data_IF_384023586088
#
_entry.id   IF_384023586088
#
_cell.length_a   1.000
_cell.length_b   1.000
_cell.length_c   1.000
_cell.angle_alpha   90.00
_cell.angle_beta   90.00
_cell.angle_gamma   90.00
#
_symmetry.space_group_name_H-M   'P 1'
#
loop_
_entity.id
_entity.type
_entity.pdbx_description
1 polymer ?
#
# COMPACT_ATOMS: atom_id res chain seq x y z
N UNK A 1 -17.17 -26.77 -23.79
CA UNK A 1 -15.49 -26.95 -23.61
C UNK A 1 -15.09 -25.67 -24.03
N UNK A 2 -14.75 -25.76 -25.23
CA UNK A 2 -14.18 -24.58 -25.84
C UNK A 2 -15.04 -23.55 -25.40
N UNK A 3 -16.05 -22.52 -25.19
CA UNK A 3 -16.41 -21.47 -25.18
C UNK A 3 -16.00 -21.37 -23.35
N UNK A 4 -16.29 -22.23 -22.41
CA UNK A 4 -15.79 -22.46 -21.31
C UNK A 4 -14.10 -21.53 -20.97
N UNK A 5 -13.45 -22.19 -21.75
CA UNK A 5 -11.91 -22.35 -21.39
C UNK A 5 -12.29 -20.43 -22.14
N UNK A 6 -13.12 -20.01 -22.97
CA UNK A 6 -12.48 -18.51 -23.93
C UNK A 6 -13.16 -17.51 -22.63
N UNK A 7 -14.05 -18.24 -21.69
CA UNK A 7 -15.03 -17.32 -20.93
C UNK A 7 -13.96 -17.38 -19.28
N UNK A 8 -12.93 -18.21 -19.32
CA UNK A 8 -12.14 -18.40 -18.23
C UNK A 8 -11.06 -17.44 -18.33
N UNK A 9 -10.34 -16.69 -19.93
CA UNK A 9 -8.95 -16.68 -20.34
C UNK A 9 -8.55 -15.57 -19.82
N UNK A 10 -9.59 -14.20 -19.58
CA UNK A 10 -9.35 -12.78 -18.89
C UNK A 10 -8.56 -12.86 -17.77
N UNK A 11 -8.40 -13.68 -16.71
CA UNK A 11 -7.89 -13.51 -15.72
C UNK A 11 -6.11 -14.15 -15.95
N UNK A 12 -6.29 -15.27 -16.50
CA UNK A 12 -4.76 -15.49 -16.84
C UNK A 12 -4.31 -14.73 -18.30
N UNK A 13 -4.47 -14.61 -19.02
CA UNK A 13 -3.67 -13.24 -19.51
C UNK A 13 -3.32 -11.89 -18.83
N UNK A 14 -4.35 -11.51 -17.43
CA UNK A 14 -3.51 -10.68 -16.66
C UNK A 14 -2.26 -10.87 -15.95
N UNK A 15 -2.77 -12.08 -15.35
CA UNK A 15 -1.41 -12.85 -14.75
C UNK A 15 -0.29 -12.97 -15.36
N UNK A 16 -0.58 -13.42 -16.58
CA UNK A 16 0.81 -13.94 -17.94
C UNK A 16 1.67 -12.68 -17.96
N UNK A 17 0.96 -11.63 -17.89
CA UNK A 17 1.49 -10.10 -18.11
C UNK A 17 2.23 -9.39 -17.05
N UNK A 18 1.96 -10.57 -15.60
CA UNK A 18 2.58 -9.59 -14.39
C UNK A 18 3.94 -10.13 -14.56
N UNK A 19 4.85 -11.05 -15.37
CA UNK A 19 6.37 -10.74 -15.49
C UNK A 19 6.74 -9.85 -16.55
N UNK A 20 6.01 -9.32 -17.32
CA UNK A 20 6.48 -8.23 -18.36
C UNK A 20 6.13 -7.05 -17.55
N UNK A 21 5.52 -6.78 -16.82
CA UNK A 21 5.21 -5.62 -15.85
C UNK A 21 6.52 -5.51 -14.74
N UNK A 22 6.56 -6.73 -14.29
CA UNK A 22 7.82 -6.42 -13.25
C UNK A 22 9.53 -6.18 -14.01
N UNK A 23 9.43 -6.61 -14.86
CA UNK A 23 10.46 -6.73 -16.01
C UNK A 23 10.92 -5.15 -16.66
N UNK A 24 9.88 -4.80 -16.46
CA UNK A 24 9.55 -3.25 -16.82
C UNK A 24 9.79 -2.63 -15.87
N UNK A 25 10.01 -2.69 -14.63
CA UNK A 25 10.26 -1.92 -13.32
C UNK A 25 11.25 -2.35 -12.97
N UNK A 26 11.74 -3.89 -13.74
CA UNK A 26 13.40 -3.46 -12.64
C UNK A 26 14.24 -3.20 -13.95
N UNK A 27 13.58 -3.35 -15.06
CA UNK A 27 14.86 -2.09 -16.06
C UNK A 27 15.06 -0.26 -15.25
N UNK A 28 13.59 -0.47 -15.08
CA UNK A 28 13.46 1.37 -14.88
C UNK A 28 13.87 1.68 -13.18
N UNK A 29 14.03 0.43 -12.38
CA UNK A 29 14.76 1.12 -10.99
C UNK A 29 16.02 1.03 -11.22
N UNK A 30 16.35 -0.07 -11.73
CA UNK A 30 18.32 -0.33 -12.44
C UNK A 30 18.51 0.77 -12.89
N UNK A 31 17.98 1.75 -13.88
CA UNK A 31 18.69 2.95 -14.37
C UNK A 31 18.14 4.03 -13.46
N UNK A 32 17.21 3.89 -12.94
CA UNK A 32 17.11 5.40 -11.38
C UNK A 32 18.00 5.29 -10.52
N UNK A 33 18.32 4.21 -10.51
CA UNK A 33 19.36 3.95 -8.95
C UNK A 33 20.76 4.05 -9.86
N UNK A 34 20.96 3.47 -11.42
CA UNK A 34 22.76 4.04 -11.90
C UNK A 34 22.47 5.78 -12.07
N UNK A 35 20.92 6.14 -12.45
CA UNK A 35 21.38 7.38 -12.31
C UNK A 35 21.60 8.35 -11.13
N UNK A 36 21.62 7.73 -9.79
CA UNK A 36 21.79 8.52 -9.04
C UNK A 36 23.63 9.44 -8.80
N UNK A 37 23.34 10.26 -8.41
CA UNK A 37 24.67 10.74 -8.53
C UNK A 37 25.52 10.19 -7.31
N UNK A 38 26.68 9.73 -7.30
CA UNK A 38 27.72 9.17 -6.48
C UNK A 38 28.23 7.63 -6.74
N UNK A 39 29.30 7.25 -6.25
CA UNK A 39 30.18 5.80 -6.30
C UNK A 39 29.74 5.06 -5.12
N UNK A 40 28.88 4.07 -5.47
CA UNK A 40 28.98 3.29 -4.22
C UNK A 40 30.20 2.88 -3.03
N UNK A 41 31.01 2.36 -4.94
CA UNK A 41 32.22 1.86 -4.38
C UNK A 41 33.42 2.73 -3.48
N UNK A 42 33.22 4.01 -4.07
CA UNK A 42 34.05 5.00 -3.04
C UNK A 42 33.18 5.50 -1.83
N UNK A 43 31.99 5.48 -1.46
CA UNK A 43 31.42 5.66 -0.57
C UNK A 43 31.71 4.43 0.50
N UNK A 44 31.93 3.49 0.21
CA UNK A 44 32.03 2.05 1.28
C UNK A 44 33.70 2.03 1.22
N UNK A 45 34.53 2.39 0.60
CA UNK A 45 35.91 2.51 0.53
C UNK A 45 36.36 3.61 1.72
N UNK A 46 35.77 4.87 1.72
CA UNK A 46 36.00 5.57 2.29
C UNK A 46 37.54 6.49 2.14
N UNK A 47 38.16 6.20 3.57
CA UNK A 47 39.10 6.71 3.36
C UNK A 47 40.61 5.26 3.12
N UNK A 48 39.85 4.16 2.75
CA UNK A 48 40.51 3.03 2.57
C UNK A 48 40.63 2.89 1.11
N UNK A 49 40.41 4.03 0.41
CA UNK A 49 40.71 3.71 -1.32
C UNK A 49 41.82 3.60 -1.91
N UNK A 50 42.29 2.52 -2.03
CA UNK A 50 42.96 2.26 -3.38
C UNK A 50 42.53 1.78 -4.55
N UNK A 51 43.07 1.57 -5.89
CA UNK A 51 42.32 1.29 -7.46
C UNK A 51 42.58 -0.32 -6.93
N UNK A 52 43.31 -0.60 -6.03
CA UNK A 52 43.11 -2.72 -6.21
C UNK A 52 42.11 -2.24 -5.37
N UNK A 53 41.93 -2.30 -4.24
CA UNK A 53 40.52 -2.46 -3.16
C UNK A 53 39.26 -1.75 -4.47
N UNK A 54 39.70 -0.80 -4.96
CA UNK A 54 38.45 -0.16 -5.90
C UNK A 54 38.04 -1.31 -6.73
N UNK A 55 38.51 -1.88 -7.47
CA UNK A 55 38.29 -2.63 -9.07
C UNK A 55 37.82 -4.01 -8.04
N UNK A 56 38.41 -4.41 -7.25
CA UNK A 56 37.91 -6.12 -6.30
C UNK A 56 36.84 -5.67 -5.66
N UNK A 57 36.13 -4.39 -5.26
CA UNK A 57 34.82 -4.38 -4.29
C UNK A 57 34.31 -4.16 -5.79
N UNK A 58 34.25 -2.91 -6.73
CA UNK A 58 33.51 -3.07 -8.22
C UNK A 58 32.99 -4.23 -8.47
N UNK A 59 34.52 -5.09 -8.39
CA UNK A 59 33.93 -6.60 -9.15
C UNK A 59 32.47 -7.52 -8.13
N UNK A 60 32.63 -7.56 -7.10
CA UNK A 60 32.08 -7.96 -6.03
C UNK A 60 31.03 -7.75 -5.63
N UNK A 61 30.51 -6.49 -5.91
CA UNK A 61 29.45 -5.26 -6.11
C UNK A 61 28.60 -5.41 -7.56
N UNK A 62 29.40 -6.18 -8.62
CA UNK A 62 28.37 -6.64 -9.75
C UNK A 62 28.52 -5.11 -10.74
N UNK A 63 29.53 -4.04 -10.45
CA UNK A 63 29.21 -2.90 -10.82
C UNK A 63 30.36 -2.73 -12.23
N UNK A 64 31.57 -3.85 -11.81
CA UNK A 64 32.39 -4.14 -13.60
C UNK A 64 31.35 -4.32 -14.51
N UNK A 65 32.06 -4.17 -15.71
CA UNK A 65 31.62 -4.46 -16.79
C UNK A 65 30.76 -2.93 -17.83
N UNK A 66 30.16 -3.31 -18.57
CA UNK A 66 29.12 -2.67 -19.38
C UNK A 66 27.63 -2.76 -18.84
N UNK A 67 26.79 -1.34 -18.39
CA UNK A 67 25.48 -1.02 -18.42
C UNK A 67 24.87 -2.25 -18.48
N UNK A 68 24.44 -3.16 -19.94
CA UNK A 68 23.66 -4.47 -20.29
C UNK A 68 24.21 -5.58 -19.59
N UNK A 69 25.62 -6.02 -19.30
CA UNK A 69 26.30 -6.83 -18.56
C UNK A 69 25.35 -6.98 -17.25
N UNK A 70 25.46 -5.50 -16.29
CA UNK A 70 25.40 -5.58 -15.10
C UNK A 70 23.66 -6.20 -14.59
N UNK A 71 22.89 -5.54 -16.32
CA UNK A 71 21.72 -5.92 -16.22
C UNK A 71 21.28 -6.88 -15.86
N UNK A 72 21.82 -7.83 -16.76
CA UNK A 72 21.73 -9.18 -17.25
C UNK A 72 22.10 -10.12 -15.77
N UNK A 73 23.31 -9.92 -15.24
CA UNK A 73 23.56 -9.97 -13.69
C UNK A 73 22.52 -9.70 -12.60
N UNK A 74 21.98 -9.10 -12.52
CA UNK A 74 21.10 -8.17 -11.70
C UNK A 74 19.66 -8.85 -11.92
N UNK A 75 19.12 -9.11 -13.17
CA UNK A 75 17.70 -9.83 -13.59
C UNK A 75 18.18 -11.72 -13.16
N UNK A 76 19.68 -12.33 -13.41
CA UNK A 76 19.90 -13.23 -12.90
C UNK A 76 19.79 -13.58 -11.52
N UNK A 77 20.47 -12.75 -10.93
CA UNK A 77 20.70 -12.43 -8.88
C UNK A 77 19.05 -12.74 -8.55
N UNK A 78 18.14 -11.80 -9.42
CA UNK A 78 16.66 -11.82 -8.67
C UNK A 78 15.62 -12.56 -9.06
N UNK A 79 15.88 -13.77 -10.39
CA UNK A 79 15.53 -14.84 -10.45
C UNK A 79 15.93 -15.93 -9.43
N UNK A 80 17.22 -16.17 -8.76
CA UNK A 80 17.62 -16.42 -7.40
C UNK A 80 16.65 -16.31 -6.18
N UNK A 81 15.95 -14.99 -6.02
CA UNK A 81 15.61 -14.40 -5.09
C UNK A 81 16.80 -13.19 -4.46
N UNK A 82 17.78 -13.57 -5.23
CA UNK A 82 18.85 -12.30 -4.52
C UNK A 82 18.72 -11.01 -4.55
N UNK A 83 18.55 -10.39 -3.80
CA UNK A 83 18.69 -8.86 -3.73
C UNK A 83 19.73 -8.07 -3.41
N UNK A 84 20.80 -9.38 -3.51
CA UNK A 84 22.21 -8.19 -2.74
C UNK A 84 22.26 -8.11 -1.08
N UNK A 85 23.25 -7.53 -0.20
CA UNK A 85 23.47 -7.41 0.47
C UNK A 85 23.52 -5.41 0.52
N UNK A 86 22.77 -5.14 1.65
CA UNK A 86 23.03 -3.61 2.36
C UNK A 86 24.06 -3.29 2.32
N UNK A 87 24.78 -1.95 1.27
CA UNK A 87 26.51 -1.55 1.82
C UNK A 87 26.49 -0.83 3.30
N UNK A 88 25.22 -0.76 3.96
CA UNK A 88 25.26 0.02 5.16
C UNK A 88 25.72 -0.79 6.32
N UNK A 89 24.64 -1.58 6.27
CA UNK A 89 24.42 -2.73 7.33
C UNK A 89 25.42 -4.35 7.07
N UNK A 90 25.64 -4.48 5.94
CA UNK A 90 26.16 -5.66 5.56
C UNK A 90 25.33 -7.02 5.66
N UNK A 91 23.69 -6.46 5.73
CA UNK A 91 23.06 -7.67 5.68
C UNK A 91 22.53 -7.59 4.11
N UNK A 92 21.83 -9.35 4.31
CA UNK A 92 20.82 -9.41 2.76
C UNK A 92 19.77 -8.64 3.10
N UNK A 93 19.58 -7.78 1.60
CA UNK A 93 18.10 -7.10 2.02
C UNK A 93 17.01 -7.92 1.73
N UNK A 94 17.11 -8.85 1.65
CA UNK A 94 16.13 -10.03 1.57
C UNK A 94 15.42 -10.17 3.08
N UNK A 95 16.49 -10.25 4.23
CA UNK A 95 16.43 -10.63 5.08
C UNK A 95 15.69 -9.25 5.88
N UNK A 96 15.97 -8.02 5.84
CA UNK A 96 16.16 -6.69 5.90
C UNK A 96 13.85 -6.44 6.12
N UNK A 97 14.02 -6.78 5.07
CA UNK A 97 12.55 -6.83 3.87
C UNK A 97 11.72 -7.29 4.95
N UNK A 98 12.51 -8.69 5.03
CA UNK A 98 11.23 -9.83 5.40
C UNK A 98 11.08 -9.53 7.30
N UNK A 99 12.07 -8.71 7.62
CA UNK A 99 11.92 -8.42 8.60
C UNK A 99 11.06 -6.86 8.98
N UNK A 100 10.96 -6.21 8.01
CA UNK A 100 10.37 -4.51 8.40
C UNK A 100 8.87 -4.45 7.52
N UNK A 101 8.99 -5.19 6.35
CA UNK A 101 7.75 -5.21 6.02
C UNK A 101 6.56 -5.88 6.38
N UNK A 102 6.46 -6.91 7.06
CA UNK A 102 5.09 -6.86 7.60
C UNK A 102 4.56 -5.80 8.04
N UNK A 103 5.27 -4.99 9.25
CA UNK A 103 4.67 -3.52 10.20
C UNK A 103 3.82 -2.77 9.04
N UNK A 104 4.97 -2.26 8.33
CA UNK A 104 5.00 -1.57 6.84
C UNK A 104 3.17 -1.67 6.57
N UNK A 105 3.46 -3.22 6.10
CA UNK A 105 2.13 -3.56 5.70
C UNK A 105 0.62 -3.55 6.58
N UNK A 106 1.19 -3.83 8.15
CA UNK A 106 -0.08 -3.84 9.25
C UNK A 106 -0.39 -2.87 9.20
N UNK A 107 0.37 -1.32 9.53
CA UNK A 107 -0.51 0.07 9.38
C UNK A 107 -0.67 0.51 7.76
N UNK A 108 -0.58 -0.08 6.77
CA UNK A 108 -1.09 0.42 5.66
C UNK A 108 -2.77 -0.76 5.19
N UNK A 109 -2.43 -1.38 5.56
CA UNK A 109 -4.00 -2.30 5.33
C UNK A 109 -4.59 -1.98 6.50
N UNK A 110 -4.47 -1.64 8.09
CA UNK A 110 -5.42 -1.34 8.78
C UNK A 110 -5.59 -0.40 8.52
N UNK A 111 -4.88 1.00 8.04
CA UNK A 111 -5.39 2.08 7.34
C UNK A 111 -6.43 1.96 6.73
N UNK A 112 -5.63 1.35 5.42
CA UNK A 112 -7.14 0.80 4.05
C UNK A 112 -7.89 -0.09 4.56
N UNK A 113 -8.54 -0.88 5.13
CA UNK A 113 -9.23 -1.45 5.79
C UNK A 113 -10.34 -0.63 6.45
N UNK A 114 -9.89 0.15 7.01
CA UNK A 114 -10.80 1.08 8.14
C UNK A 114 -11.11 2.63 7.48
N UNK A 115 -10.30 2.92 6.41
CA UNK A 115 -10.74 3.89 5.56
C UNK A 115 -11.68 3.25 4.67
N UNK A 116 -12.16 2.25 4.30
CA UNK A 116 -12.95 1.28 3.28
C UNK A 116 -14.52 1.36 3.89
N UNK A 117 -14.09 0.95 5.17
CA UNK A 117 -15.30 0.42 6.22
C UNK A 117 -16.19 1.98 6.28
N UNK A 118 -15.12 2.51 7.16
CA UNK A 118 -15.38 3.96 7.36
C UNK A 118 -16.56 4.96 5.87
N UNK A 119 -15.53 5.02 5.53
CA UNK A 119 -16.00 5.73 4.10
C UNK A 119 -17.86 4.78 3.75
N UNK A 120 -17.57 3.43 3.34
CA UNK A 120 -19.03 2.78 3.02
C UNK A 120 -20.13 3.06 4.17
N UNK A 121 -19.72 2.97 5.35
CA UNK A 121 -20.61 3.11 6.05
C UNK A 121 -21.44 4.66 6.14
N UNK A 122 -20.28 5.76 6.24
CA UNK A 122 -20.74 7.17 6.10
C UNK A 122 -21.39 7.30 4.56
N UNK A 123 -20.99 6.87 4.07
CA UNK A 123 -21.46 7.38 2.55
C UNK A 123 -22.95 6.61 2.19
N UNK A 124 -23.48 5.69 2.89
CA UNK A 124 -24.88 5.19 3.33
C UNK A 124 -25.52 5.74 4.20
N UNK A 125 -25.07 6.89 5.33
CA UNK A 125 -26.09 7.78 6.38
C UNK A 125 -26.20 9.00 5.31
N UNK A 126 -25.23 9.04 4.21
CA UNK A 126 -25.67 10.64 3.63
C UNK A 126 -26.59 10.42 2.89
N UNK A 127 -26.31 9.65 1.81
CA UNK A 127 -27.03 9.36 0.63
C UNK A 127 -28.80 9.06 1.24
N UNK A 128 -29.02 8.30 2.47
CA UNK A 128 -30.05 8.36 3.34
C UNK A 128 -30.82 9.80 3.85
N UNK A 129 -30.10 10.37 4.56
CA UNK A 129 -30.17 11.53 4.68
C UNK A 129 -29.82 12.60 4.38
N UNK A 130 -29.93 12.80 2.75
CA UNK A 130 -29.04 13.79 1.82
C UNK A 130 -29.48 15.49 2.70
N UNK A 131 -30.56 15.96 3.61
CA UNK A 131 -30.81 17.09 3.81
C UNK A 131 -30.72 17.69 5.30
N UNK A 132 -29.50 16.13 5.93
CA UNK A 132 -29.13 16.24 7.17
C UNK A 132 -27.85 17.42 7.50
N UNK A 133 -27.57 18.05 8.56
CA UNK A 133 -26.67 19.29 8.67
C UNK A 133 -25.10 18.59 8.55
N UNK A 134 -25.21 17.13 9.05
CA UNK A 134 -24.05 16.22 8.98
C UNK A 134 -23.90 15.64 7.83
N UNK A 135 -24.81 15.08 6.87
CA UNK A 135 -24.37 15.08 5.51
C UNK A 135 -23.95 16.07 4.48
N UNK A 136 -24.05 17.22 5.01
CA UNK A 136 -24.07 18.79 3.96
C UNK A 136 -22.32 18.83 4.61
N UNK A 137 -22.02 18.71 6.17
CA UNK A 137 -20.76 18.43 6.29
C UNK A 137 -19.38 17.06 5.81
N UNK A 138 -20.33 16.46 5.98
CA UNK A 138 -19.45 15.29 5.25
C UNK A 138 -19.54 15.48 3.71
N UNK A 139 -20.07 15.63 3.15
CA UNK A 139 -20.09 16.41 1.43
C UNK A 139 -19.03 17.19 1.52
N UNK A 140 -18.91 18.23 2.14
CA UNK A 140 -17.98 19.08 2.01
C UNK A 140 -16.65 18.56 2.53
N UNK A 141 -16.33 17.96 3.52
CA UNK A 141 -14.84 17.15 3.63
C UNK A 141 -14.81 16.19 2.83
N UNK A 142 -15.62 15.80 2.00
CA UNK A 142 -15.47 14.72 0.63
C UNK A 142 -14.69 15.39 -0.58
N UNK A 143 -15.40 17.18 -0.83
CA UNK A 143 -14.80 17.85 -1.57
C UNK A 143 -13.73 18.49 -1.28
N UNK A 144 -13.11 18.52 0.05
CA UNK A 144 -11.71 19.08 0.07
C UNK A 144 -10.44 17.63 0.35
N UNK A 145 -10.90 16.46 0.00
CA UNK A 145 -10.15 15.63 -0.10
C UNK A 145 -8.79 16.01 -0.69
N UNK A 146 -7.58 15.80 -0.36
CA UNK A 146 -6.20 16.03 -0.19
C UNK A 146 -5.64 17.33 -0.34
N UNK A 147 -6.90 18.30 0.29
CA UNK A 147 -6.23 19.71 0.28
C UNK A 147 -5.38 19.73 1.45
N UNK A 148 -5.42 19.16 2.64
CA UNK A 148 -4.07 19.47 3.62
C UNK A 148 -3.47 18.06 3.32
N UNK A 149 -2.18 18.20 3.30
CA UNK A 149 -1.26 17.26 3.17
C UNK A 149 -1.40 16.37 4.47
N UNK A 150 -1.28 14.72 4.47
CA UNK A 150 -1.10 13.66 5.27
C UNK A 150 -0.17 14.09 6.46
N UNK A 151 1.30 14.36 6.11
CA UNK A 151 2.07 14.77 7.12
C UNK A 151 1.40 16.17 8.29
N UNK A 152 0.86 16.86 7.17
CA UNK A 152 0.65 17.98 8.82
C UNK A 152 -0.45 17.36 9.36
N UNK A 153 -1.17 16.68 9.18
CA UNK A 153 -2.26 16.07 10.05
C UNK A 153 -1.81 15.30 11.04
N UNK A 154 -0.92 14.60 10.69
CA UNK A 154 0.30 13.58 11.14
C UNK A 154 0.99 14.47 12.71
N UNK A 155 1.30 15.67 12.37
CA UNK A 155 2.56 16.41 12.97
C UNK A 155 1.04 17.64 13.95
N UNK A 156 -0.30 17.67 13.30
CA UNK A 156 -0.96 18.79 14.41
C UNK A 156 -1.68 17.76 15.32
N UNK A 157 -1.77 15.88 14.78
CA UNK A 157 -2.29 14.85 15.71
C UNK A 157 -1.51 14.89 16.98
N UNK A 158 0.13 14.53 16.73
CA UNK A 158 0.80 14.41 17.54
C UNK A 158 0.95 15.82 18.69
N UNK A 159 0.96 16.76 17.97
CA UNK A 159 0.57 18.15 18.85
C UNK A 159 -0.59 18.07 19.94
N UNK A 160 -1.96 17.57 19.31
CA UNK A 160 -3.09 17.60 19.98
C UNK A 160 -2.72 16.65 20.90
N UNK A 161 -2.98 15.61 20.45
CA UNK A 161 -3.22 14.08 21.16
C UNK A 161 -2.31 13.48 21.83
N UNK A 162 -0.82 13.69 21.45
CA UNK A 162 0.22 13.44 22.41
C UNK A 162 0.21 14.70 23.37
N UNK A 163 1.18 15.74 22.91
CA UNK A 163 1.69 16.54 23.78
C UNK A 163 0.83 17.58 24.59
N UNK A 164 -0.56 17.89 23.96
CA UNK A 164 -1.74 18.94 24.48
C UNK A 164 -2.20 17.97 25.70
N UNK A 165 -2.80 16.63 25.17
CA UNK A 165 -4.06 15.87 25.89
C UNK A 165 -3.89 14.88 26.24
N UNK A 166 -2.34 14.23 26.10
CA UNK A 166 -1.72 13.20 26.96
C UNK A 166 -2.63 11.65 26.67
N UNK A 167 -2.94 11.84 25.34
CA UNK A 167 -4.22 10.50 24.46
C UNK A 167 -3.31 9.74 24.28
N UNK A 168 -2.51 9.65 23.07
CA UNK A 168 -1.44 9.29 23.07
C UNK A 168 -0.59 8.77 23.38
N UNK A 169 0.32 7.76 23.04
CA UNK A 169 1.41 7.13 23.49
C UNK A 169 2.89 7.91 22.36
N UNK A 170 3.87 7.77 23.21
CA UNK A 170 4.88 8.85 22.89
C UNK A 170 5.12 8.05 21.32
N UNK A 171 5.89 9.03 20.54
CA UNK A 171 6.13 8.37 19.65
C UNK A 171 7.26 8.03 18.89
N UNK A 172 7.76 7.22 19.80
CA UNK A 172 9.10 6.37 19.85
C UNK A 172 9.32 4.54 19.63
N UNK A 173 8.06 4.11 18.47
CA UNK A 173 7.78 2.63 18.13
C UNK A 173 6.59 2.28 18.13
N UNK A 174 6.25 1.26 17.71
CA UNK A 174 4.77 0.36 18.09
C UNK A 174 4.29 -0.31 19.30
N UNK A 175 5.26 -0.14 20.22
CA UNK A 175 5.23 -0.74 21.59
C UNK A 175 5.98 -0.18 22.52
N UNK A 176 5.32 0.03 23.84
CA UNK A 176 5.89 0.65 25.38
C UNK A 176 7.42 0.29 25.99
N UNK A 177 8.28 0.96 25.19
CA UNK A 177 9.77 0.60 25.98
C UNK A 177 9.88 -0.26 27.25
N UNK A 178 8.85 -0.56 27.99
CA UNK A 178 9.14 -1.45 29.10
C UNK A 178 8.35 -2.61 29.21
N UNK A 179 7.54 -3.00 27.83
CA UNK A 179 6.96 -4.49 26.94
C UNK A 179 7.72 -4.82 26.53
N UNK A 180 8.26 -6.64 26.82
CA UNK A 180 8.87 -7.37 26.00
C UNK A 180 8.16 -7.40 24.41
N UNK A 181 8.53 -7.58 23.38
CA UNK A 181 7.89 -7.70 22.18
C UNK A 181 7.49 -9.51 22.36
N UNK A 182 6.63 -9.45 21.46
CA UNK A 182 5.87 -11.13 21.21
C UNK A 182 6.53 -11.95 20.68
N UNK A 183 7.18 -13.03 20.78
CA UNK A 183 7.18 -14.10 19.75
C UNK A 183 7.23 -13.72 17.86
N UNK A 184 7.92 -14.05 17.71
CA UNK A 184 7.58 -13.38 16.16
C UNK A 184 7.60 -14.75 15.17
N UNK A 185 6.28 -14.87 14.85
CA UNK A 185 5.82 -15.73 14.37
C UNK A 185 5.31 -15.10 12.43
N UNK A 186 4.82 -14.64 12.84
CA UNK A 186 4.26 -13.99 11.35
C UNK A 186 5.11 -12.70 10.91
N UNK A 187 5.35 -12.04 11.78
CA UNK A 187 6.38 -10.77 11.61
C UNK A 187 5.44 -9.54 11.71
N UNK A 188 3.96 -9.57 11.76
CA UNK A 188 3.03 -8.87 11.39
C UNK A 188 2.72 -8.65 13.33
N UNK A 189 2.94 -7.57 14.03
CA UNK A 189 3.55 -7.63 15.54
C UNK A 189 2.18 -7.29 15.89
N UNK A 190 0.88 -6.73 15.62
CA UNK A 190 -0.30 -7.34 16.19
C UNK A 190 -0.44 -8.22 16.28
N UNK A 191 -0.73 -9.15 14.98
CA UNK A 191 -1.25 -10.34 14.40
C UNK A 191 -0.31 -11.27 15.75
N UNK A 192 1.02 -11.49 15.91
CA UNK A 192 2.32 -11.57 16.67
C UNK A 192 2.03 -12.15 18.18
N UNK A 193 1.65 -10.62 18.21
CA UNK A 193 1.03 -10.27 20.17
C UNK A 193 -0.63 -11.13 20.22
N UNK A 194 -1.19 -10.78 19.26
CA UNK A 194 -2.46 -11.96 19.63
C UNK A 194 -2.52 -13.36 19.46
N UNK A 195 -1.67 -14.22 18.74
CA UNK A 195 -1.46 -15.70 18.72
C UNK A 195 -0.15 -15.65 19.69
N UNK A 196 0.54 -15.06 20.18
CA UNK A 196 1.17 -14.98 21.68
C UNK A 196 0.22 -15.19 22.56
N UNK A 197 -1.15 -14.66 22.49
CA UNK A 197 -1.79 -14.39 23.76
C UNK A 197 -1.48 -13.38 24.71
N UNK A 198 -0.29 -12.77 23.98
CA UNK A 198 0.24 -11.66 25.42
C UNK A 198 -0.83 -10.29 25.00
N UNK A 199 -1.70 -9.89 25.53
CA UNK A 199 -2.78 -9.26 25.88
C UNK A 199 -2.00 -7.93 26.11
N UNK A 200 -1.33 -7.65 26.54
CA UNK A 200 -0.05 -6.16 27.25
C UNK A 200 0.36 -5.54 25.91
N UNK A 201 0.92 -6.55 25.20
CA UNK A 201 1.46 -6.41 24.17
C UNK A 201 0.51 -5.97 22.72
N UNK A 202 -0.57 -6.58 22.81
CA UNK A 202 -1.85 -6.24 21.84
C UNK A 202 -2.24 -4.89 22.10
N UNK A 203 -2.49 -4.54 23.47
CA UNK A 203 -3.50 -3.77 23.54
C UNK A 203 -1.67 -2.48 23.53
N UNK A 204 -0.46 -2.37 23.84
CA UNK A 204 0.07 -1.61 23.56
C UNK A 204 0.45 -0.95 22.07
N UNK A 205 0.69 -1.64 21.11
CA UNK A 205 0.87 -2.34 20.10
C UNK A 205 -1.04 -1.56 19.20
N UNK A 206 -1.76 -1.84 19.79
CA UNK A 206 -3.32 -0.99 19.32
C UNK A 206 -3.19 0.64 19.53
N UNK A 207 -2.74 0.63 20.93
CA UNK A 207 -2.75 2.10 21.39
C UNK A 207 -1.99 3.16 20.28
N UNK A 208 -0.22 2.57 20.25
CA UNK A 208 0.25 3.00 18.89
C UNK A 208 -0.18 3.25 17.82
N UNK A 209 -0.80 2.37 17.07
CA UNK A 209 -1.75 2.44 15.54
C UNK A 209 -2.67 3.11 15.47
N UNK A 210 -3.19 3.62 16.59
CA UNK A 210 -4.85 4.77 16.62
C UNK A 210 -4.60 5.92 16.47
N UNK A 211 -3.62 6.76 16.14
CA UNK A 211 -2.81 8.04 16.16
C UNK A 211 -2.75 8.25 14.72
N UNK A 212 -1.49 7.07 14.01
CA UNK A 212 -0.98 7.23 12.83
C UNK A 212 -2.21 6.60 11.62
N UNK A 213 -2.82 5.35 12.25
CA UNK A 213 -3.97 5.01 11.13
C UNK A 213 -5.27 5.77 11.11
N UNK A 214 -5.42 6.19 12.43
CA UNK A 214 -6.69 7.70 12.42
C UNK A 214 -6.16 8.81 11.82
N UNK A 215 -5.16 9.09 11.30
CA UNK A 215 -4.59 10.23 10.24
C UNK A 215 -4.75 9.74 9.07
N UNK A 216 -4.35 8.50 8.50
CA UNK A 216 -4.47 8.19 7.43
C UNK A 216 -5.75 7.85 6.51
N UNK A 217 -6.70 7.69 7.75
CA UNK A 217 -8.05 6.90 7.66
C UNK A 217 -8.81 8.75 7.34
N UNK A 218 -7.86 9.65 7.93
CA UNK A 218 -9.25 11.12 8.10
C UNK A 218 -8.35 11.34 6.30
N UNK A 219 -7.03 11.43 5.78
CA UNK A 219 -6.92 11.99 4.74
C UNK A 219 -7.59 11.14 3.92
N UNK A 220 -7.89 9.83 3.77
CA UNK A 220 -8.09 8.76 2.41
C UNK A 220 -9.48 8.49 2.40
N UNK A 221 -10.22 8.36 3.29
CA UNK A 221 -11.57 8.25 3.92
C UNK A 221 -12.77 9.30 2.82
N UNK A 222 -12.02 10.39 2.69
CA UNK A 222 -12.95 12.02 1.99
C UNK A 222 -12.84 11.47 0.60
N UNK A 223 -11.86 10.71 -0.21
CA UNK A 223 -11.98 10.46 -1.82
C UNK A 223 -12.83 8.79 -1.88
N UNK A 224 -12.32 8.34 -0.86
CA UNK A 224 -13.37 7.16 -0.81
C UNK A 224 -15.29 7.51 -0.66
N UNK A 225 -15.34 8.44 0.17
CA UNK A 225 -16.69 8.99 0.40
C UNK A 225 -17.26 10.00 -0.69
N UNK A 226 -16.30 10.39 -1.60
CA UNK A 226 -16.87 10.99 -2.12
C UNK A 226 -17.53 10.05 -3.62
N UNK A 227 -16.51 9.14 -3.63
CA UNK A 227 -17.21 8.10 -4.89
C UNK A 227 -17.73 7.22 -4.67
N UNK A 228 -18.02 6.66 -3.12
CA UNK A 228 -19.65 6.14 -2.83
C UNK A 228 -20.95 7.00 -2.87
N UNK A 229 -20.15 7.59 -2.52
CA UNK A 229 -21.77 9.37 -2.27
C UNK A 229 -22.06 9.23 -3.91
N UNK A 230 -22.02 9.48 -4.83
CA UNK A 230 -21.87 9.45 -6.20
C UNK A 230 -22.09 8.20 -6.94
N UNK A 231 -21.54 7.11 -6.57
CA UNK A 231 -22.00 6.11 -6.74
C UNK A 231 -23.35 5.53 -6.40
N UNK A 232 -23.62 5.16 -5.67
CA UNK A 232 -24.92 5.48 -4.73
C UNK A 232 -25.75 5.92 -5.09
N UNK A 233 -25.72 7.16 -5.54
CA UNK A 233 -26.82 8.48 -5.88
C UNK A 233 -27.29 8.07 -7.60
N UNK A 234 -25.97 7.68 -8.29
CA UNK A 234 -26.52 7.25 -9.59
C UNK A 234 -27.19 5.64 -9.55
N UNK A 235 -26.57 4.50 -8.85
CA UNK A 235 -26.82 3.27 -8.84
C UNK A 235 -28.63 3.65 -8.26
N UNK A 236 -29.08 4.48 -7.51
CA UNK A 236 -30.57 4.46 -7.13
C UNK A 236 -31.36 5.44 -7.86
N UNK A 237 -30.99 5.59 -8.41
CA UNK A 237 -31.88 6.42 -9.96
C UNK A 237 -31.77 5.81 -10.91
N UNK A 238 -30.82 4.62 -10.78
CA UNK A 238 -30.83 3.76 -12.06
C UNK A 238 -32.14 2.99 -12.28
N UNK A 239 -32.73 2.73 -13.50
CA UNK A 239 -34.13 1.69 -14.18
C UNK A 239 -33.99 0.69 -13.55
N UNK A 240 -32.54 -0.20 -13.25
CA UNK A 240 -32.48 -1.46 -12.48
C UNK A 240 -33.17 -1.16 -10.96
N UNK A 241 -32.79 -0.44 -10.67
CA UNK A 241 -33.00 0.10 -9.37
C UNK A 241 -35.29 -0.18 -8.59
N UNK A 242 -35.28 1.19 -10.09
CA UNK A 242 -36.68 0.99 -9.69
C UNK A 242 -37.73 -0.01 -10.30
N UNK A 243 -37.18 -0.47 -11.16
CA UNK A 243 -37.49 -2.40 -11.74
C UNK A 243 -37.51 -3.21 -10.61
N UNK A 244 -36.31 -3.45 -9.71
CA UNK A 244 -36.07 -3.85 -8.09
C UNK A 244 -37.39 -3.75 -7.25
N UNK A 245 -37.36 -2.62 -7.37
CA UNK A 245 -38.14 -1.79 -6.34
C UNK A 245 -39.50 -2.49 -6.41
N UNK A 246 -40.56 -1.92 -8.07
CA UNK A 246 -41.65 -2.70 -8.95
C UNK A 246 -42.16 -4.03 -8.38
N UNK A 247 -40.91 -4.56 -8.86
CA UNK A 247 -41.27 -6.25 -8.55
C UNK A 247 -41.02 -6.77 -7.54
N UNK A 248 -41.03 -6.23 -5.94
CA UNK A 248 -41.34 -6.26 -5.00
C UNK A 248 -39.99 -7.19 -4.32
N UNK A 249 -39.10 -6.12 -4.55
CA UNK A 249 -37.43 -7.24 -4.17
C UNK A 249 -37.24 -6.60 -2.67
N UNK A 250 -36.97 -7.20 -1.24
CA UNK A 250 -36.81 -7.01 -0.32
C UNK A 250 -35.75 -5.75 -0.11
N UNK A 251 -35.80 -5.03 0.99
CA UNK A 251 -34.95 -3.89 1.19
C UNK A 251 -33.81 -4.02 1.09
N UNK A 252 -32.96 -5.29 1.64
CA UNK A 252 -32.09 -5.69 1.59
C UNK A 252 -31.73 -5.91 0.47
N UNK A 253 -32.29 -7.00 -0.57
CA UNK A 253 -31.93 -6.75 -1.79
C UNK A 253 -31.34 -6.01 -2.33
N UNK A 254 -32.18 -4.97 -2.23
CA UNK A 254 -32.56 -3.55 -3.36
C UNK A 254 -31.38 -2.74 -2.98
N UNK A 255 -30.62 -2.31 -1.43
CA UNK A 255 -29.36 -2.27 -1.17
C UNK A 255 -28.35 -2.97 -1.54
N UNK A 256 -28.04 -4.20 -1.48
CA UNK A 256 -27.02 -5.02 -2.30
C UNK A 256 -26.88 -4.67 -3.30
N UNK A 257 -28.22 -4.73 -4.15
CA UNK A 257 -27.86 -4.40 -6.03
C UNK A 257 -27.44 -2.57 -5.79
N UNK A 258 -27.57 -1.62 -5.13
CA UNK A 258 -27.12 -0.83 -5.69
C UNK A 258 -25.28 -0.74 -5.21
N UNK A 259 -25.52 -1.25 -4.20
CA UNK A 259 -23.90 -1.39 -3.71
C UNK A 259 -23.07 -1.98 -4.71
N UNK A 260 -23.36 -3.14 -4.92
CA UNK A 260 -22.53 -3.65 -6.02
C UNK A 260 -22.60 -2.97 -7.12
N UNK A 261 -23.47 -2.25 -7.86
CA UNK A 261 -23.40 -0.88 -8.92
C UNK A 261 -22.51 0.25 -8.67
N UNK A 262 -22.04 0.26 -7.56
CA UNK A 262 -21.48 1.71 -7.20
C UNK A 262 -20.24 1.25 -7.01
N UNK A 263 -19.80 0.14 -6.21
CA UNK A 263 -18.67 -0.45 -5.79
C UNK A 263 -17.41 -0.28 -6.59
N UNK A 264 -17.55 -0.62 -7.90
CA UNK A 264 -16.46 -0.73 -8.99
C UNK A 264 -15.46 0.71 -9.03
N UNK A 265 -15.77 2.02 -8.89
CA UNK A 265 -14.80 2.26 -9.10
C UNK A 265 -14.33 2.78 -7.39
N UNK A 266 -14.98 2.92 -6.92
CA UNK A 266 -14.21 2.74 -5.34
C UNK A 266 -13.21 1.26 -5.11
N UNK A 267 -13.62 0.22 -5.33
CA UNK A 267 -12.28 -0.78 -5.41
C UNK A 267 -11.08 -0.32 -6.44
N UNK A 268 -11.37 0.13 -7.22
CA UNK A 268 -10.31 0.44 -8.12
C UNK A 268 -9.23 1.46 -7.09
N UNK A 269 -10.07 2.42 -7.05
CA UNK A 269 -9.47 3.29 -5.89
C UNK A 269 -8.53 3.09 -4.95
N UNK A 270 -9.39 2.11 -4.04
CA UNK A 270 -8.80 1.38 -3.05
C UNK A 270 -7.76 1.21 -3.22
N UNK A 271 -7.43 0.06 -4.55
CA UNK A 271 -6.42 -0.19 -5.09
C UNK A 271 -5.15 0.37 -5.28
N UNK A 272 -5.38 1.67 -5.39
CA UNK A 272 -4.56 3.00 -6.20
C UNK A 272 -4.01 3.56 -4.95
N UNK A 273 -5.09 3.43 -3.68
CA UNK A 273 -4.72 4.03 -2.69
C UNK A 273 -3.57 3.39 -1.77
N UNK A 274 -3.58 1.87 -1.85
CA UNK A 274 -2.79 1.02 -1.32
C UNK A 274 -1.06 1.42 -1.95
N UNK A 275 -1.10 1.57 -3.20
CA UNK A 275 -0.20 1.92 -3.79
C UNK A 275 0.67 3.44 -3.04
N UNK A 276 -0.31 4.43 -3.04
CA UNK A 276 -0.22 5.52 -2.54
C UNK A 276 0.44 5.60 -0.74
N UNK A 277 -0.74 4.46 -0.09
CA UNK A 277 -0.63 4.57 1.45
C UNK A 277 1.26 3.95 1.88
N UNK A 278 1.98 2.67 0.86
CA UNK A 278 2.85 2.56 1.10
C UNK A 278 4.48 3.53 1.05
N UNK A 279 3.77 4.63 0.14
CA UNK A 279 4.60 5.80 0.01
C UNK A 279 4.55 6.77 1.19
N UNK A 280 3.36 6.70 1.57
CA UNK A 280 2.75 7.94 2.83
C UNK A 280 3.02 6.85 4.18
N UNK A 281 3.27 5.73 4.33
CA UNK A 281 3.96 5.24 5.07
C UNK A 281 5.22 5.31 5.57
N UNK A 282 5.95 5.55 5.02
CA UNK A 282 7.32 6.38 4.79
C UNK A 282 7.38 7.49 6.23
N UNK A 283 6.42 8.60 6.09
CA UNK A 283 6.35 9.62 6.64
C UNK A 283 5.98 9.30 7.82
N UNK A 284 5.00 8.16 7.83
CA UNK A 284 4.13 7.87 9.40
C UNK A 284 5.15 7.19 10.19
N UNK A 285 5.75 6.40 9.38
CA UNK A 285 6.91 5.27 10.34
C UNK A 285 8.21 6.39 10.71
N UNK A 286 8.34 7.71 10.05
CA UNK A 286 9.26 8.81 10.62
C UNK A 286 9.23 8.97 11.29
N UNK A 287 7.53 9.70 11.61
CA UNK A 287 6.68 10.36 12.59
C UNK A 287 7.11 10.04 13.99
N UNK A 288 6.36 8.82 13.90
CA UNK A 288 6.15 7.56 14.75
C UNK A 288 6.69 6.89 15.29
N UNK A 289 8.32 6.78 14.92
CA UNK A 289 9.24 5.99 14.93
C UNK A 289 9.22 4.42 15.19
N UNK A 290 8.54 4.07 13.38
CA UNK A 290 8.12 2.65 13.79
C UNK A 290 9.04 1.90 12.87
N UNK A 291 10.17 2.27 12.40
CA UNK A 291 11.34 1.59 11.80
C UNK A 291 11.15 0.29 10.87
N UNK A 292 10.48 0.88 9.76
CA UNK A 292 9.41 0.09 8.66
C UNK A 292 10.28 0.00 7.57
N UNK A 293 10.07 -0.46 6.85
CA UNK A 293 9.96 -0.32 4.89
C UNK A 293 10.86 1.27 4.71
N UNK A 294 9.73 2.04 4.76
CA UNK A 294 9.21 3.37 4.31
C UNK A 294 11.07 4.37 4.89
N UNK A 295 11.37 3.86 6.35
CA UNK A 295 12.05 4.36 7.09
C UNK A 295 13.28 3.78 6.52
N UNK A 296 13.75 2.55 6.28
CA UNK A 296 14.65 1.78 5.33
C UNK A 296 15.18 2.29 4.41
N UNK A 297 13.92 2.75 3.38
CA UNK A 297 14.43 3.35 2.18
C UNK A 297 14.71 4.93 2.38
N UNK A 298 14.55 5.64 3.26
CA UNK A 298 15.23 7.12 3.54
C UNK A 298 16.37 6.82 3.81
N UNK A 299 16.79 5.94 4.59
CA UNK A 299 17.71 5.53 5.65
C UNK A 299 18.46 5.17 3.92
N UNK A 300 18.52 4.66 3.01
CA UNK A 300 19.29 4.12 2.02
C UNK A 300 19.73 5.15 1.09
N UNK A 301 18.33 6.10 0.95
CA UNK A 301 18.89 7.16 0.02
C UNK A 301 19.78 8.25 0.62
N UNK A 302 19.74 8.37 2.30
CA UNK A 302 20.96 9.26 2.62
C UNK A 302 21.91 8.58 3.11
N UNK A 303 21.90 7.25 3.00
CA UNK A 303 23.96 6.65 3.01
C UNK A 303 24.30 6.39 1.71
N UNK A 304 23.35 6.42 0.48
CA UNK A 304 23.79 5.94 -0.71
C UNK A 304 23.49 4.80 -0.66
N UNK A 305 23.47 3.93 0.15
CA UNK A 305 23.10 2.81 -0.36
C UNK A 305 21.89 2.08 -1.25
N UNK A 306 22.53 2.30 -2.45
CA UNK A 306 21.93 1.51 -3.77
C UNK A 306 21.18 0.42 -4.10
N UNK A 307 21.87 -0.68 -3.57
CA UNK A 307 21.11 -1.93 -3.66
C UNK A 307 19.91 -2.05 -2.67
N UNK A 308 19.78 -1.52 -1.66
CA UNK A 308 18.84 -1.64 -0.37
C UNK A 308 18.05 -0.72 -1.06
N UNK A 309 17.75 0.63 -1.81
CA UNK A 309 17.02 1.55 -2.62
C UNK A 309 16.53 0.80 -4.00
N UNK A 310 17.50 -0.39 -4.63
CA UNK A 310 16.58 -1.00 -5.45
C UNK A 310 15.83 -2.18 -5.19
N UNK A 311 16.31 -2.34 -3.97
CA UNK A 311 15.49 -3.67 -3.61
C UNK A 311 14.32 -3.64 -3.35
N UNK A 312 14.10 -2.36 -2.65
CA UNK A 312 12.88 -1.44 -1.99
C UNK A 312 12.43 -1.11 -3.45
N UNK A 313 12.32 -0.11 -4.30
CA UNK A 313 11.72 0.31 -4.90
C UNK A 313 10.87 -1.45 -5.47
N UNK A 314 11.56 -2.15 -6.29
CA UNK A 314 11.14 -3.43 -6.68
C UNK A 314 10.41 -4.04 -5.79
N UNK A 315 10.57 -4.33 -4.68
CA UNK A 315 9.43 -5.15 -3.77
C UNK A 315 8.38 -4.35 -3.74
N UNK A 316 7.96 -2.73 -3.21
CA UNK A 316 6.89 -1.92 -3.46
C UNK A 316 6.42 -2.21 -5.17
N UNK A 317 7.14 -2.02 -6.09
CA UNK A 317 6.39 -1.96 -7.42
C UNK A 317 5.41 -3.97 -7.65
N UNK A 318 6.47 -4.82 -7.33
CA UNK A 318 5.55 -6.12 -6.95
C UNK A 318 4.53 -5.87 -6.23
N UNK A 319 4.50 -5.40 -5.54
CA UNK A 319 3.71 -5.78 -4.48
C UNK A 319 1.96 -4.34 -4.47
N UNK A 320 2.92 -3.90 -5.45
CA UNK A 320 1.52 -2.64 -6.39
C UNK A 320 0.73 -3.52 -7.45
N UNK A 321 1.78 -4.21 -8.15
CA UNK A 321 1.48 -5.16 -9.13
C UNK A 321 0.43 -6.60 -8.77
N UNK A 322 0.93 -7.16 -7.24
CA UNK A 322 -0.02 -7.83 -7.30
C UNK A 322 -1.63 -7.42 -6.70
N UNK A 323 -1.43 -5.95 -5.74
CA UNK A 323 -2.86 -5.25 -5.42
C UNK A 323 -3.33 -5.09 -6.58
N UNK A 324 -2.95 -4.25 -7.56
CA UNK A 324 -3.70 -4.73 -8.92
C UNK A 324 -4.29 -5.37 -9.52
N UNK A 325 -3.72 -6.62 -9.42
CA UNK A 325 -4.55 -7.71 -10.17
C UNK A 325 -5.68 -8.35 -9.07
N UNK A 326 -5.28 -8.32 -8.34
CA UNK A 326 -6.80 -8.54 -6.93
C UNK A 326 -7.72 -7.74 -7.19
N UNK A 327 -7.35 -6.26 -7.09
CA UNK A 327 -8.55 -5.26 -7.84
C UNK A 327 -9.24 -5.22 -9.09
N UNK A 328 -8.51 -5.86 -10.02
CA UNK A 328 -8.70 -6.02 -11.33
C UNK A 328 -9.54 -7.59 -11.16
N UNK A 329 -9.09 -8.64 -10.76
CA UNK A 329 -9.82 -10.15 -10.46
C UNK A 329 -11.65 -9.37 -9.23
N UNK A 330 -11.48 -8.86 -8.82
CA UNK A 330 -13.05 -8.50 -7.49
C UNK A 330 -13.61 -7.36 -8.62
N UNK A 331 -13.25 -6.69 -9.31
CA UNK A 331 -13.89 -5.47 -10.58
C UNK A 331 -14.85 -6.74 -11.40
N UNK A 332 -14.13 -7.72 -11.94
CA UNK A 332 -14.28 -8.75 -12.58
C UNK A 332 -15.41 -9.33 -12.31
N UNK A 333 -15.41 -10.27 -10.94
CA UNK A 333 -16.54 -10.60 -10.15
C UNK A 333 -17.55 -9.38 -10.08
N UNK A 334 -17.80 -8.05 -9.52
CA UNK A 334 -18.47 -7.48 -9.31
C UNK A 334 -19.35 -6.80 -10.47
N UNK A 335 -18.88 -7.13 -11.49
CA UNK A 335 -19.76 -6.49 -12.64
C UNK A 335 -18.61 -7.28 -14.25
N UNK A 336 -19.57 -7.98 -14.41
CA UNK A 336 -19.14 -8.95 -15.14
C UNK A 336 -18.87 -8.84 -16.83
N UNK A 337 -19.62 -7.45 -16.92
CA UNK A 337 -19.59 -6.90 -18.17
C UNK A 337 -18.55 -6.37 -18.73
N UNK A 338 -17.41 -6.19 -17.73
CA UNK A 338 -16.23 -5.67 -18.02
C UNK A 338 -15.19 -6.48 -18.16
N UNK A 339 -15.38 -8.28 -18.37
CA UNK A 339 -14.63 -9.33 -18.81
C UNK A 339 -14.59 -8.72 -20.10
N UNK A 340 -13.12 -9.33 -21.03
CA UNK A 340 -12.90 -9.08 -22.31
C UNK A 340 -13.57 -9.98 -22.99
N UNK A 341 -14.22 -9.86 -23.93
CA UNK A 341 -14.89 -10.71 -25.10
C UNK A 341 -16.27 -10.59 -24.83
N UNK A 342 -16.57 -10.22 -23.87
CA UNK A 342 -18.33 -9.95 -23.72
C UNK A 342 -18.67 -8.32 -24.66
N UNK A 343 -19.32 -8.45 -25.73
CA UNK A 343 -19.60 -7.74 -26.15
C UNK A 343 -20.80 -7.01 -25.61
N UNK A 344 -21.10 -6.05 -25.51
CA UNK A 344 -22.29 -5.25 -25.05
C UNK A 344 -22.99 -4.82 -26.47
N UNK A 345 -24.09 -5.45 -26.88
CA UNK A 345 -24.73 -5.15 -27.62
C UNK A 345 -25.62 -4.15 -27.71
N UNK A 346 -24.84 -2.90 -28.26
CA UNK A 346 -25.41 -1.44 -28.18
C UNK A 346 -26.61 -1.75 -28.80
N UNK A 347 -27.64 -1.67 -27.88
CA UNK A 347 -29.32 -1.91 -28.65
C UNK A 347 -30.02 -0.47 -28.38
#
# INVERSE_FOLDING_TARGET
VRAWVVRQRWWATRVAMLPAHLLVFVVLTFVLVRAMPGDPVLVLLGQNYTPQAYAALQADLGLAGSLPEQLVGYVVNLVQLDLGQSLMTGREVVAEFAQRLPGTLELAMCALAISALVSCLVAYVVVLHPRNPVSATVRAYARAAGAIPEYVLAVAGLIVFYAALGWAPAPVGRLDIQILPPPRVTGFPLLDAVLAGNVEAAGSIVSHLVLPVGVMVLAQSALLIKLWVAGLEDAIDDPVTRFRVASGASRAAVVLSVYRRAAPPVITMTGTLFGYLIGGAVVMEGLFGFNGMGQYAVDAVNSGDFIALQGFLLVVAAMSLVVFLVVDIVNMLLDPRRRPGVRVEES
#
